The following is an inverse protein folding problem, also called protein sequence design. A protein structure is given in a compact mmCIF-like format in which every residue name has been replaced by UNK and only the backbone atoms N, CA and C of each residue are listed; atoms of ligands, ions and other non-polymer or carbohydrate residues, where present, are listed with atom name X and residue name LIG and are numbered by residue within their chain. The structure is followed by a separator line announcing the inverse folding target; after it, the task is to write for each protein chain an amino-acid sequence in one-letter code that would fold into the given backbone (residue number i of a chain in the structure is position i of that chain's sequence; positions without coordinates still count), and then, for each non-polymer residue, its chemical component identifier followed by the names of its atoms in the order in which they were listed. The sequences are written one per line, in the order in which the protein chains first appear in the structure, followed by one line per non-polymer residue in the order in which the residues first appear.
data_IF_253065296613
#
_entry.id   IF_253065296613
#
_cell.length_a   1.000
_cell.length_b   1.000
_cell.length_c   1.000
_cell.angle_alpha   90.00
_cell.angle_beta   90.00
_cell.angle_gamma   90.00
#
_symmetry.space_group_name_H-M   'P 1'
#
loop_
_entity.id
_entity.type
_entity.pdbx_description
1 polymer ?
#
# COMPACT_ATOMS: atom_id res chain seq x y z
N UNK A 1 52.84 42.47 23.07
CA UNK A 1 51.02 42.50 22.80
C UNK A 1 49.97 41.94 23.33
N UNK A 2 49.15 42.50 24.43
CA UNK A 2 48.49 41.86 24.97
C UNK A 2 48.09 40.74 25.05
N UNK A 3 47.58 40.16 25.66
CA UNK A 3 46.61 38.82 26.52
C UNK A 3 44.99 39.69 26.56
N UNK A 4 43.62 39.14 26.40
CA UNK A 4 43.79 37.20 26.90
C UNK A 4 42.56 36.80 26.52
N UNK A 5 42.64 35.86 26.85
CA UNK A 5 41.53 34.29 26.56
C UNK A 5 40.27 34.72 27.14
N UNK A 6 39.09 33.91 26.30
CA UNK A 6 37.82 34.40 26.78
C UNK A 6 36.66 33.14 26.59
N UNK A 7 37.18 32.17 27.13
CA UNK A 7 35.85 31.37 27.52
C UNK A 7 34.26 32.03 27.68
N UNK A 8 33.27 30.95 26.68
CA UNK A 8 32.15 31.16 26.95
C UNK A 8 30.92 30.16 26.06
N UNK A 9 30.23 29.45 27.32
CA UNK A 9 29.14 29.09 27.83
C UNK A 9 28.53 28.19 26.34
N UNK A 10 28.46 26.48 26.59
CA UNK A 10 27.18 25.70 26.11
C UNK A 10 25.64 26.24 26.24
N UNK A 11 25.15 27.19 24.93
CA UNK A 11 23.67 27.72 24.74
C UNK A 11 23.02 26.30 25.06
N UNK A 12 21.61 26.15 26.20
CA UNK A 12 20.91 25.49 26.39
C UNK A 12 20.12 25.45 24.91
N UNK A 13 19.57 23.95 24.46
CA UNK A 13 18.16 23.98 23.40
C UNK A 13 17.27 24.62 23.93
N UNK A 14 16.41 25.74 23.68
CA UNK A 14 15.30 26.30 23.83
C UNK A 14 14.42 25.17 23.40
N UNK A 15 12.98 24.97 24.41
CA UNK A 15 12.63 24.21 24.60
C UNK A 15 11.59 23.86 23.42
N UNK A 16 10.84 22.31 23.44
CA UNK A 16 10.04 22.01 22.87
C UNK A 16 8.72 22.34 22.85
N UNK A 17 8.70 23.40 21.56
CA UNK A 17 6.93 24.00 21.59
C UNK A 17 5.80 22.84 20.99
N UNK A 18 5.09 22.50 21.47
CA UNK A 18 3.94 21.59 21.23
C UNK A 18 3.88 21.87 19.66
N UNK A 19 4.01 20.80 18.57
CA UNK A 19 2.59 21.29 17.55
C UNK A 19 1.46 21.84 17.48
N UNK A 20 0.77 23.01 16.75
CA UNK A 20 -0.33 23.81 16.64
C UNK A 20 -1.33 22.55 16.26
N UNK A 21 -2.36 22.17 17.02
CA UNK A 21 -3.44 21.72 17.03
C UNK A 21 -4.33 22.70 15.66
N UNK A 22 -4.37 22.02 14.01
CA UNK A 22 -5.06 22.86 13.11
C UNK A 22 -6.78 22.71 13.20
N UNK A 23 -7.17 23.42 14.14
CA UNK A 23 -8.60 24.18 13.71
C UNK A 23 -9.32 23.98 12.42
N UNK A 24 -10.28 22.86 12.02
CA UNK A 24 -10.89 22.95 10.58
C UNK A 24 -11.87 23.85 10.74
N UNK A 25 -11.91 24.95 10.60
CA UNK A 25 -12.81 26.29 10.11
C UNK A 25 -14.07 25.16 9.36
N UNK A 26 -15.20 25.15 9.95
CA UNK A 26 -16.41 25.31 8.86
C UNK A 26 -17.06 26.52 8.38
N UNK A 27 -17.37 26.34 7.01
CA UNK A 27 -17.64 28.10 6.69
C UNK A 27 -19.16 28.76 7.40
N UNK A 28 -18.89 30.34 7.52
CA UNK A 28 -20.24 30.88 8.20
C UNK A 28 -21.43 30.96 6.90
N UNK A 29 -22.47 30.72 7.25
CA UNK A 29 -23.60 31.94 6.68
C UNK A 29 -24.36 31.67 8.27
N UNK A 30 -25.10 33.47 8.67
CA UNK A 30 -25.13 34.53 7.86
C UNK A 30 -26.95 34.70 8.57
N UNK A 31 -26.76 36.02 9.39
CA UNK A 31 -27.75 35.97 9.67
C UNK A 31 -29.51 36.75 9.29
N UNK A 32 -30.66 36.84 10.63
CA UNK A 32 -31.53 37.13 10.17
C UNK A 32 -32.47 36.46 11.32
N UNK A 33 -33.06 36.71 11.97
CA UNK A 33 -33.18 38.18 12.55
C UNK A 33 -35.06 38.36 13.40
N UNK A 34 -35.15 38.07 14.80
CA UNK A 34 -35.67 38.87 15.67
C UNK A 34 -37.63 37.81 15.85
N UNK A 35 -37.92 37.68 16.99
CA UNK A 35 -39.10 38.36 17.91
C UNK A 35 -39.32 37.49 19.21
N UNK A 36 -39.87 38.66 20.07
CA UNK A 36 -39.94 38.24 21.26
C UNK A 36 -42.02 37.76 21.30
N UNK A 37 -41.65 37.06 23.09
CA UNK A 37 -42.91 37.48 23.63
C UNK A 37 -43.48 36.07 24.17
N UNK A 38 -43.33 36.02 25.91
CA UNK A 38 -43.85 35.65 26.73
C UNK A 38 -44.83 34.54 26.75
N UNK A 39 -45.00 33.57 28.19
CA UNK A 39 -46.00 33.60 28.63
C UNK A 39 -45.39 32.34 30.23
N UNK A 40 -45.29 32.96 30.95
CA UNK A 40 -45.77 32.13 32.14
C UNK A 40 -47.04 31.69 32.60
N UNK A 41 -47.33 30.22 32.87
CA UNK A 41 -48.43 29.81 33.64
C UNK A 41 -48.71 27.99 33.57
N UNK A 42 -48.84 27.82 34.95
CA UNK A 42 -49.33 26.28 35.83
C UNK A 42 -48.92 25.26 35.35
N UNK A 43 -48.76 24.43 36.47
CA UNK A 43 -49.43 23.08 36.95
C UNK A 43 -48.14 21.79 36.76
N UNK A 44 -48.53 21.41 37.77
CA UNK A 44 -47.52 20.23 38.33
C UNK A 44 -48.18 18.97 37.55
N UNK A 45 -47.11 17.79 37.18
CA UNK A 45 -47.12 16.53 36.99
C UNK A 45 -45.81 16.25 36.19
N UNK A 46 -45.14 14.98 37.23
CA UNK A 46 -44.51 14.05 36.58
C UNK A 46 -43.21 14.43 36.19
N UNK A 47 -42.69 14.67 37.13
CA UNK A 47 -41.18 13.77 37.23
C UNK A 47 -40.89 12.74 37.23
N UNK A 48 -40.68 12.04 35.96
CA UNK A 48 -40.27 10.73 35.19
C UNK A 48 -40.18 10.12 34.58
N UNK A 49 -39.95 11.15 33.00
CA UNK A 49 -40.16 10.37 32.09
C UNK A 49 -38.66 10.96 31.69
N UNK A 50 -38.67 11.95 31.55
CA UNK A 50 -37.23 13.43 30.56
C UNK A 50 -35.79 12.25 31.45
N UNK A 51 -35.72 11.32 31.63
CA UNK A 51 -34.57 11.10 32.08
C UNK A 51 -34.28 9.78 31.62
N UNK A 52 -35.10 9.38 31.00
CA UNK A 52 -35.01 8.15 30.09
C UNK A 52 -35.18 8.49 28.73
N UNK A 53 -35.61 9.34 28.35
CA UNK A 53 -35.54 9.54 26.38
C UNK A 53 -34.33 10.41 26.46
N UNK A 54 -33.50 11.00 27.64
CA UNK A 54 -32.42 11.72 27.54
C UNK A 54 -31.35 10.35 27.44
N UNK A 55 -31.16 9.53 28.28
CA UNK A 55 -30.37 7.98 28.49
C UNK A 55 -30.58 7.21 27.02
N UNK A 56 -31.55 7.02 26.40
CA UNK A 56 -32.03 6.62 24.88
C UNK A 56 -31.64 7.38 23.61
N UNK A 57 -31.59 8.50 24.10
CA UNK A 57 -31.32 9.43 22.95
C UNK A 57 -29.81 9.30 22.90
N UNK A 58 -29.15 9.37 23.86
CA UNK A 58 -27.43 9.35 24.48
C UNK A 58 -26.94 7.86 24.04
N UNK A 59 -27.52 6.85 24.31
CA UNK A 59 -27.76 5.59 23.92
C UNK A 59 -27.37 5.44 22.59
N UNK A 60 -28.81 5.84 21.49
CA UNK A 60 -28.74 5.94 20.23
C UNK A 60 -27.45 6.62 19.84
N UNK A 61 -27.00 7.78 19.79
CA UNK A 61 -26.19 8.66 19.59
C UNK A 61 -24.54 7.57 19.88
N UNK A 62 -24.51 7.37 20.89
CA UNK A 62 -23.21 6.30 21.14
C UNK A 62 -23.23 5.08 20.34
N UNK A 63 -24.68 4.41 19.70
CA UNK A 63 -24.71 3.00 18.75
C UNK A 63 -24.21 3.51 17.61
N UNK A 64 -24.94 4.76 16.94
CA UNK A 64 -24.63 4.78 15.89
C UNK A 64 -22.79 5.40 15.62
N UNK A 65 -22.54 5.94 16.44
CA UNK A 65 -21.02 6.47 16.08
C UNK A 65 -20.24 5.21 16.19
N UNK A 66 -20.49 4.25 17.35
CA UNK A 66 -19.81 3.05 17.14
C UNK A 66 -20.11 2.37 15.69
N UNK A 67 -21.42 2.49 15.25
CA UNK A 67 -22.04 1.50 13.99
C UNK A 67 -21.27 2.38 12.95
N UNK A 68 -20.51 3.53 12.68
CA UNK A 68 -20.36 4.33 11.80
C UNK A 68 -18.68 4.00 11.54
N UNK A 69 -18.32 3.69 13.02
CA UNK A 69 -16.70 4.17 13.06
C UNK A 69 -16.50 2.06 12.24
N UNK A 70 -17.34 0.77 13.23
CA UNK A 70 -17.38 -0.18 12.02
C UNK A 70 -17.54 -0.32 11.05
N UNK A 71 -18.23 0.27 10.46
CA UNK A 71 -18.49 0.65 8.94
C UNK A 71 -17.30 1.17 8.36
N UNK A 72 -16.73 1.97 8.84
CA UNK A 72 -15.23 2.75 8.66
C UNK A 72 -14.36 1.84 8.55
N UNK A 73 -14.31 1.40 9.15
CA UNK A 73 -12.60 0.10 9.24
C UNK A 73 -13.23 -1.05 8.70
N UNK A 74 -14.49 -1.64 8.33
CA UNK A 74 -14.83 -2.34 7.32
C UNK A 74 -14.53 -2.05 5.98
N UNK A 75 -15.09 -0.45 5.53
CA UNK A 75 -14.50 -0.54 4.37
C UNK A 75 -13.05 -0.34 4.23
N UNK A 76 -12.05 -0.11 5.07
CA UNK A 76 -10.49 -0.29 4.77
C UNK A 76 -10.34 -1.11 4.69
N UNK A 77 -10.44 -2.31 5.50
CA UNK A 77 -10.07 -3.43 5.69
C UNK A 77 -10.75 -4.19 3.92
N UNK A 78 -11.61 -4.29 3.56
CA UNK A 78 -12.69 -4.65 2.46
C UNK A 78 -11.69 -3.94 1.29
N UNK A 79 -11.20 -2.56 1.05
CA UNK A 79 -10.40 -2.51 0.10
C UNK A 79 -8.97 -2.83 0.62
N UNK A 80 -8.59 -3.05 1.23
CA UNK A 80 -7.14 -3.82 1.55
C UNK A 80 -6.96 -5.01 1.16
N UNK A 81 -8.02 -5.98 1.67
CA UNK A 81 -8.34 -7.50 1.34
C UNK A 81 -8.39 -7.46 -0.02
N UNK A 82 -9.82 -6.86 -0.39
CA UNK A 82 -10.11 -7.34 -1.38
C UNK A 82 -9.51 -6.52 -2.87
N UNK A 83 -9.06 -5.20 -2.43
CA UNK A 83 -7.69 -5.04 -3.29
C UNK A 83 -7.11 -5.85 -3.52
N UNK A 84 -6.11 -5.85 -2.57
CA UNK A 84 -4.44 -6.61 -2.62
C UNK A 84 -4.56 -8.41 -3.47
N UNK A 85 -5.55 -9.06 -2.41
CA UNK A 85 -6.10 -10.12 -2.78
C UNK A 85 -6.33 -10.51 -4.14
N UNK A 86 -7.34 -9.53 -5.00
CA UNK A 86 -7.84 -9.93 -5.76
C UNK A 86 -6.95 -9.48 -7.14
N UNK A 87 -5.91 -8.46 -6.38
CA UNK A 87 -4.65 -7.85 -7.42
C UNK A 87 -3.92 -8.96 -7.77
N UNK A 88 -3.51 -9.66 -6.62
CA UNK A 88 -2.46 -10.83 -6.23
C UNK A 88 -2.96 -12.15 -7.78
N UNK A 89 -4.36 -12.30 -7.99
CA UNK A 89 -5.20 -13.19 -8.38
C UNK A 89 -4.97 -12.77 -10.10
N UNK A 90 -5.05 -11.50 -10.60
CA UNK A 90 -5.40 -11.06 -11.73
C UNK A 90 -4.23 -10.77 -12.33
N UNK A 91 -2.92 -10.75 -11.40
CA UNK A 91 -1.86 -10.47 -11.43
C UNK A 91 -0.97 -11.98 -11.86
N UNK A 92 -1.60 -13.36 -11.44
CA UNK A 92 -1.12 -14.56 -11.89
C UNK A 92 -2.18 -15.19 -12.80
N UNK A 93 -3.13 -14.83 -12.63
CA UNK A 93 -3.64 -14.98 -14.51
C UNK A 93 -3.20 -14.24 -15.75
N UNK A 94 -2.52 -13.12 -15.45
CA UNK A 94 -1.61 -12.82 -16.32
C UNK A 94 -0.23 -13.35 -16.78
N UNK A 95 0.51 -13.40 -15.65
CA UNK A 95 1.53 -14.25 -15.78
C UNK A 95 1.74 -15.73 -16.16
N UNK A 96 0.81 -16.40 -16.12
CA UNK A 96 0.51 -17.93 -16.30
C UNK A 96 0.63 -17.76 -18.10
N UNK A 97 -0.30 -16.94 -18.39
CA UNK A 97 -0.39 -16.48 -19.78
C UNK A 97 0.83 -15.94 -20.64
N UNK A 98 1.63 -14.67 -20.00
CA UNK A 98 2.56 -14.54 -20.23
C UNK A 98 3.75 -13.61 -19.14
N UNK A 99 4.25 -14.65 -18.75
CA UNK A 99 5.25 -14.33 -18.02
C UNK A 99 6.37 -12.36 -18.25
N UNK A 100 5.95 -12.44 -19.48
CA UNK A 100 6.72 -11.16 -19.83
C UNK A 100 6.11 -9.72 -19.53
N UNK A 101 4.64 -10.37 -19.61
CA UNK A 101 3.64 -8.56 -19.33
C UNK A 101 3.79 -7.89 -17.98
N UNK A 102 4.91 -8.20 -16.96
CA UNK A 102 5.31 -7.23 -15.83
C UNK A 102 5.49 -5.95 -16.21
N UNK A 103 6.50 -5.68 -16.44
CA UNK A 103 6.45 -3.99 -17.32
C UNK A 103 5.30 -3.53 -17.62
N UNK A 104 4.63 -4.30 -18.53
CA UNK A 104 3.47 -3.53 -18.79
C UNK A 104 2.44 -3.40 -17.52
N UNK A 105 2.50 -4.57 -17.11
CA UNK A 105 1.22 -4.13 -15.95
C UNK A 105 1.91 -2.83 -14.99
N UNK A 106 3.06 -2.69 -14.69
CA UNK A 106 3.99 -1.41 -13.92
C UNK A 106 3.29 -0.37 -14.50
N UNK A 107 3.48 -0.68 -16.06
CA UNK A 107 3.04 0.46 -16.42
C UNK A 107 1.47 1.56 -16.86
N UNK A 108 0.73 0.46 -16.65
CA UNK A 108 -0.84 0.43 -17.10
C UNK A 108 -0.72 0.92 -15.77
N UNK A 109 -0.50 0.47 -14.28
CA UNK A 109 -0.76 1.32 -12.76
C UNK A 109 -0.62 2.02 -12.77
N UNK A 110 0.67 2.73 -13.46
CA UNK A 110 1.20 3.95 -13.18
C UNK A 110 0.43 4.97 -13.79
N UNK A 111 -0.14 4.63 -15.42
CA UNK A 111 -0.84 5.81 -16.00
C UNK A 111 -2.36 6.07 -15.14
N UNK A 112 -3.07 4.58 -14.47
CA UNK A 112 -4.01 5.11 -14.19
C UNK A 112 -3.78 5.92 -12.69
N UNK A 113 -2.81 5.46 -11.85
CA UNK A 113 -3.20 6.06 -10.61
C UNK A 113 -2.19 7.21 -10.92
N UNK A 114 -1.51 7.86 -11.94
CA UNK A 114 -0.69 9.57 -11.96
C UNK A 114 -2.41 9.71 -12.50
N UNK A 115 -3.48 9.76 -13.56
CA UNK A 115 -5.08 10.01 -13.97
C UNK A 115 -5.51 10.15 -12.71
N UNK A 116 -5.96 9.42 -11.59
CA UNK A 116 -7.03 8.79 -10.80
C UNK A 116 -6.30 10.09 -9.79
N UNK A 117 -5.22 10.05 -9.49
CA UNK A 117 -4.66 10.67 -8.75
C UNK A 117 -4.03 12.68 -8.80
N UNK A 118 -4.25 12.49 -10.32
CA UNK A 118 -4.47 13.73 -10.73
C UNK A 118 -6.02 15.12 -10.16
N UNK A 119 -7.11 14.38 -10.03
CA UNK A 119 -8.08 14.79 -9.41
C UNK A 119 -7.81 14.98 -8.40
N UNK A 120 -6.69 14.71 -7.32
CA UNK A 120 -6.24 15.01 -6.13
C UNK A 120 -5.56 16.05 -5.65
N UNK A 121 -4.99 16.40 -6.79
CA UNK A 121 -3.66 17.35 -6.98
C UNK A 121 -4.71 18.23 -7.51
N UNK A 122 -5.57 18.54 -8.46
CA UNK A 122 -6.19 19.28 -9.01
C UNK A 122 -6.79 20.77 -8.13
N UNK A 123 -6.07 22.19 -8.60
CA UNK A 123 -6.28 23.49 -8.39
C UNK A 123 -6.62 24.22 -9.24
N UNK A 124 -8.23 24.63 -8.86
CA UNK A 124 -8.41 25.24 -10.12
C UNK A 124 -7.63 26.68 -10.39
N UNK A 125 -7.01 27.16 -9.00
CA UNK A 125 -6.38 28.62 -9.24
C UNK A 125 -5.26 29.16 -9.79
N UNK A 126 -3.98 27.20 -10.51
CA UNK A 126 -3.07 27.86 -11.24
C UNK A 126 -3.03 27.27 -12.40
N UNK A 127 -3.23 27.97 -13.64
CA UNK A 127 -3.16 27.54 -14.73
C UNK A 127 -1.76 27.34 -15.43
N UNK A 128 -0.95 26.85 -15.82
CA UNK A 128 -1.46 26.24 -17.33
C UNK A 128 -1.96 24.70 -16.80
N UNK A 129 -1.08 24.17 -15.64
CA UNK A 129 -1.22 22.57 -15.47
C UNK A 129 -2.00 22.40 -14.07
N UNK A 130 -2.73 23.35 -13.42
CA UNK A 130 -4.05 23.04 -12.76
C UNK A 130 -3.81 22.22 -11.50
N UNK A 131 -2.14 22.28 -11.04
CA UNK A 131 -1.44 21.31 -10.25
C UNK A 131 -1.40 22.40 -8.77
N UNK A 132 -1.87 21.74 -7.40
CA UNK A 132 -1.35 22.23 -6.24
C UNK A 132 0.20 22.49 -6.19
N UNK A 133 0.34 23.48 -4.63
CA UNK A 133 1.43 23.87 -4.63
C UNK A 133 2.49 22.95 -4.34
N UNK A 134 3.83 22.51 -4.64
CA UNK A 134 4.73 21.71 -3.66
C UNK A 134 5.35 21.66 -2.56
N UNK A 135 4.62 20.93 -2.00
CA UNK A 135 5.33 21.27 -0.58
C UNK A 135 6.54 21.04 -0.15
N UNK A 136 7.10 19.57 -0.93
CA UNK A 136 8.35 18.85 -0.88
C UNK A 136 8.97 19.47 -2.05
N UNK A 137 10.39 20.29 -2.05
CA UNK A 137 11.48 20.31 -3.15
C UNK A 137 11.24 19.19 -3.98
N UNK A 138 11.01 19.55 -5.58
CA UNK A 138 10.88 18.05 -6.47
C UNK A 138 12.64 17.42 -6.78
N UNK A 139 13.18 18.47 -6.37
CA UNK A 139 13.99 17.49 -6.20
C UNK A 139 14.82 16.22 -5.62
N UNK A 140 13.93 16.45 -4.25
CA UNK A 140 14.25 15.40 -2.89
C UNK A 140 12.98 14.72 -3.58
N UNK A 141 12.44 14.68 -4.38
CA UNK A 141 11.25 13.88 -4.82
C UNK A 141 12.06 13.30 -5.95
N UNK A 142 12.71 13.80 -6.96
CA UNK A 142 13.62 13.13 -8.07
C UNK A 142 13.97 11.69 -7.63
N UNK A 143 14.71 11.63 -6.62
CA UNK A 143 15.37 10.46 -5.92
C UNK A 143 14.27 9.57 -6.02
N UNK A 144 13.10 9.63 -4.70
CA UNK A 144 12.25 8.82 -4.53
C UNK A 144 11.84 8.40 -5.62
N UNK A 145 11.44 8.60 -6.85
CA UNK A 145 10.45 8.42 -8.24
C UNK A 145 11.44 7.95 -9.01
N UNK A 146 12.71 7.83 -8.83
CA UNK A 146 13.73 7.17 -9.46
C UNK A 146 13.94 5.76 -8.63
N UNK A 147 14.10 5.60 -7.45
CA UNK A 147 14.08 4.58 -6.20
C UNK A 147 12.68 3.86 -6.51
N UNK A 148 11.86 4.65 -6.51
CA UNK A 148 10.22 3.77 -6.97
C UNK A 148 9.67 3.14 -8.15
N UNK A 149 10.12 3.62 -9.31
CA UNK A 149 10.32 3.41 -10.63
C UNK A 149 10.91 1.71 -10.49
N UNK A 150 12.64 1.93 -10.32
CA UNK A 150 13.28 0.73 -10.32
C UNK A 150 12.55 0.02 -9.92
N UNK A 151 12.44 0.13 -8.59
CA UNK A 151 11.51 -1.47 -7.28
C UNK A 151 10.43 -1.95 -8.29
N UNK A 152 9.56 -0.94 -8.69
CA UNK A 152 8.25 -1.38 -9.22
C UNK A 152 8.65 -2.20 -10.33
N UNK A 153 9.61 -1.82 -11.23
CA UNK A 153 9.75 -2.07 -12.66
C UNK A 153 10.76 -3.56 -12.54
N UNK A 154 11.65 -3.71 -11.48
CA UNK A 154 12.17 -5.04 -11.27
C UNK A 154 11.66 -5.78 -10.40
N UNK A 155 10.58 -5.67 -9.31
CA UNK A 155 9.97 -6.42 -9.06
C UNK A 155 8.80 -7.01 -9.97
N UNK A 156 8.16 -6.44 -10.60
CA UNK A 156 7.44 -7.25 -11.72
C UNK A 156 8.25 -7.73 -13.07
N UNK A 157 9.07 -7.53 -12.88
CA UNK A 157 10.23 -8.02 -13.96
C UNK A 157 10.45 -9.11 -13.59
N UNK A 158 11.15 -9.67 -12.33
CA UNK A 158 11.36 -10.60 -12.16
C UNK A 158 10.19 -12.16 -11.98
N UNK A 159 9.25 -11.93 -12.51
CA UNK A 159 7.91 -13.08 -12.92
C UNK A 159 8.85 -13.27 -14.34
N UNK A 160 9.69 -12.63 -15.35
CA UNK A 160 10.47 -13.30 -16.31
C UNK A 160 11.64 -14.17 -15.79
N UNK A 161 11.47 -14.91 -14.70
CA UNK A 161 12.79 -15.56 -14.54
C UNK A 161 11.87 -17.10 -13.67
N UNK A 162 11.16 -16.94 -13.85
CA UNK A 162 10.22 -18.38 -13.83
C UNK A 162 9.61 -18.87 -12.40
N UNK A 163 10.32 -17.48 -11.46
CA UNK A 163 9.40 -17.21 -10.41
C UNK A 163 7.95 -16.79 -10.37
N UNK A 164 7.73 -17.93 -8.96
CA UNK A 164 6.36 -18.04 -8.99
C UNK A 164 5.89 -16.79 -8.27
N UNK A 165 4.36 -16.45 -7.89
CA UNK A 165 4.04 -16.02 -7.76
C UNK A 165 3.88 -15.56 -5.89
N UNK A 166 3.67 -16.99 -5.55
CA UNK A 166 4.00 -16.97 -3.90
C UNK A 166 5.58 -17.39 -3.98
N UNK A 167 6.26 -17.94 -4.22
CA UNK A 167 7.54 -17.44 -3.85
C UNK A 167 8.52 -15.71 -4.01
N UNK A 168 7.54 -15.13 -4.84
CA UNK A 168 7.38 -13.77 -4.88
C UNK A 168 7.38 -12.88 -4.13
N UNK A 169 6.18 -13.35 -3.13
CA UNK A 169 5.67 -13.10 -2.08
C UNK A 169 6.64 -13.43 -0.68
N UNK A 170 7.03 -14.91 -0.33
CA UNK A 170 7.74 -14.96 0.42
C UNK A 170 9.04 -14.45 0.60
N UNK A 171 9.60 -14.35 -0.91
CA UNK A 171 11.36 -13.29 -0.81
C UNK A 171 11.14 -11.88 -0.47
N UNK A 172 9.75 -11.13 -1.58
CA UNK A 172 9.53 -9.50 -0.65
C UNK A 172 8.96 -9.37 1.07
N UNK A 173 8.48 -10.55 1.23
CA UNK A 173 8.10 -10.12 2.76
C UNK A 173 9.69 -10.44 3.59
N UNK A 174 11.16 -10.68 2.95
CA UNK A 174 12.34 -10.89 3.36
C UNK A 174 12.99 -9.09 3.59
N UNK A 175 12.20 -8.17 3.36
CA UNK A 175 12.38 -6.91 2.77
C UNK A 175 13.17 -5.99 4.18
N UNK A 176 12.56 -6.87 5.38
CA UNK A 176 12.64 -6.20 6.73
C UNK A 176 14.35 -6.33 7.12
N UNK A 177 14.94 -7.91 6.21
CA UNK A 177 16.11 -7.91 6.41
C UNK A 177 16.82 -7.05 5.83
N UNK A 178 16.86 -6.44 4.69
CA UNK A 178 17.61 -5.34 3.88
C UNK A 178 17.46 -3.78 4.56
N UNK A 179 16.01 -3.81 5.04
CA UNK A 179 15.51 -2.72 5.99
C UNK A 179 16.33 -2.14 7.38
N UNK A 180 16.63 -3.08 8.34
CA UNK A 180 17.16 -3.33 9.35
C UNK A 180 18.82 -2.80 8.93
N UNK A 181 19.41 -3.67 8.04
CA UNK A 181 20.94 -3.97 7.44
C UNK A 181 21.00 -1.99 7.68
N UNK A 182 20.56 -1.76 6.11
CA UNK A 182 20.48 -0.53 5.86
C UNK A 182 20.09 0.77 6.94
N UNK A 183 19.21 0.52 8.20
CA UNK A 183 18.84 1.12 9.00
C UNK A 183 19.90 1.51 10.27
N UNK A 184 20.74 0.21 10.26
CA UNK A 184 21.88 -0.29 11.57
C UNK A 184 23.04 0.66 10.67
N UNK A 185 22.90 0.69 9.48
CA UNK A 185 24.21 1.75 8.86
C UNK A 185 23.55 3.08 9.14
N UNK A 186 23.10 3.34 8.61
CA UNK A 186 22.40 4.75 9.33
C UNK A 186 21.96 5.16 10.79
N UNK A 187 23.01 4.33 11.83
CA UNK A 187 23.13 4.20 13.15
C UNK A 187 21.68 3.96 13.77
N UNK A 188 20.35 3.61 13.00
CA UNK A 188 20.17 3.17 14.08
C UNK A 188 20.19 1.76 14.86
N UNK A 189 19.34 1.72 16.45
CA UNK A 189 19.45 0.84 16.83
C UNK A 189 18.93 -0.17 17.13
N UNK A 190 18.47 -1.47 16.91
CA UNK A 190 17.47 -2.53 17.20
C UNK A 190 18.07 -3.22 18.10
N UNK A 191 16.63 -4.01 18.98
CA UNK A 191 16.31 -4.81 19.47
C UNK A 191 17.07 -6.24 19.58
N UNK A 192 17.16 -6.91 21.12
CA UNK A 192 17.61 -8.23 20.79
C UNK A 192 16.63 -9.08 19.97
N UNK A 193 15.06 -8.89 20.09
CA UNK A 193 14.00 -9.87 19.62
C UNK A 193 14.07 -9.14 17.78
N UNK A 194 14.46 -8.37 17.38
CA UNK A 194 13.75 -7.66 16.01
C UNK A 194 15.31 -8.66 15.27
N UNK A 195 16.38 -8.50 15.85
CA UNK A 195 17.72 -9.27 15.45
C UNK A 195 17.34 -10.57 14.95
N UNK A 196 16.68 -11.47 16.25
CA UNK A 196 16.66 -12.68 16.62
C UNK A 196 15.31 -13.11 15.07
N UNK A 197 14.66 -12.09 15.04
CA UNK A 197 13.34 -11.71 14.02
C UNK A 197 13.78 -12.08 12.20
N UNK A 198 15.24 -11.08 12.03
CA UNK A 198 15.99 -11.03 10.95
C UNK A 198 16.70 -12.04 10.55
N UNK A 199 17.26 -12.72 11.98
CA UNK A 199 18.06 -14.21 11.61
C UNK A 199 16.74 -15.14 10.88
N UNK A 200 15.77 -15.40 11.92
CA UNK A 200 14.86 -15.96 11.40
C UNK A 200 14.46 -16.11 9.93
N UNK A 201 14.21 -14.76 9.65
CA UNK A 201 13.64 -14.41 8.35
C UNK A 201 14.69 -14.83 7.37
N UNK A 202 16.42 -14.21 7.58
CA UNK A 202 16.64 -14.82 6.55
C UNK A 202 16.93 -16.23 6.26
N UNK A 203 16.38 -16.80 7.39
CA UNK A 203 16.61 -18.47 7.48
C UNK A 203 15.44 -19.37 6.63
N UNK A 204 14.36 -18.32 6.83
CA UNK A 204 12.67 -18.69 5.66
C UNK A 204 13.28 -18.36 4.46
N UNK A 205 13.61 -17.50 4.33
CA UNK A 205 13.89 -17.04 2.75
C UNK A 205 14.86 -17.66 2.10
N UNK A 206 15.72 -18.59 2.93
CA UNK A 206 17.16 -19.38 2.29
C UNK A 206 16.33 -20.09 1.65
N UNK A 207 15.40 -20.67 3.00
CA UNK A 207 14.82 -22.26 2.71
C UNK A 207 13.98 -22.59 1.42
N UNK A 208 13.01 -21.32 1.15
CA UNK A 208 11.98 -21.06 0.29
C UNK A 208 12.77 -21.04 -0.89
N UNK A 209 13.76 -20.03 -1.18
CA UNK A 209 14.57 -20.05 -2.51
C UNK A 209 15.14 -21.72 -2.87
N UNK A 210 16.11 -22.09 -1.96
CA UNK A 210 16.71 -23.10 -2.18
C UNK A 210 15.79 -24.27 -2.65
N UNK A 211 14.79 -24.44 -1.59
CA UNK A 211 13.77 -25.47 -2.29
C UNK A 211 12.97 -25.49 -3.45
N UNK A 212 12.83 -24.03 -3.88
CA UNK A 212 11.91 -23.85 -4.77
C UNK A 212 13.35 -23.88 -6.55
N UNK A 213 14.40 -23.68 -6.02
CA UNK A 213 15.26 -24.00 -7.12
C UNK A 213 15.81 -25.51 -7.55
N UNK A 214 15.75 -26.03 -6.41
CA UNK A 214 15.91 -27.72 -6.25
C UNK A 214 14.67 -28.11 -6.92
N UNK A 215 13.47 -28.11 -6.79
CA UNK A 215 12.25 -28.53 -7.33
C UNK A 215 12.53 -28.06 -8.94
N UNK A 216 12.72 -26.81 -9.04
CA UNK A 216 12.64 -26.79 -10.91
C UNK A 216 13.90 -27.21 -11.68
N UNK A 217 14.65 -27.48 -10.70
CA UNK A 217 16.31 -28.06 -11.34
C UNK A 217 15.54 -29.18 -11.47
N UNK A 218 15.31 -30.38 -10.84
CA UNK A 218 14.75 -31.56 -10.76
C UNK A 218 14.38 -31.79 -11.94
N UNK A 219 13.31 -30.60 -12.64
CA UNK A 219 11.97 -30.87 -13.56
C UNK A 219 12.72 -30.56 -15.12
N UNK A 220 13.80 -29.58 -14.74
CA UNK A 220 14.66 -28.76 -16.11
C UNK A 220 15.60 -30.12 -16.39
N UNK A 221 16.18 -30.81 -15.71
CA UNK A 221 17.40 -31.61 -16.00
C UNK A 221 16.38 -32.59 -17.07
N UNK A 222 15.06 -33.06 -17.35
CA UNK A 222 14.62 -33.69 -18.67
C UNK A 222 14.44 -32.35 -19.60
N UNK A 223 14.49 -31.37 -19.92
CA UNK A 223 14.14 -30.95 -20.88
C UNK A 223 15.42 -29.55 -21.07
N UNK A 224 15.20 -29.67 -22.54
CA UNK A 224 16.92 -28.80 -22.68
C UNK A 224 16.96 -27.46 -22.67
N UNK A 225 18.05 -26.92 -21.93
CA UNK A 225 17.93 -25.38 -21.77
C UNK A 225 17.61 -24.41 -22.64
N UNK A 226 16.96 -23.49 -22.19
CA UNK A 226 16.71 -22.12 -22.82
C UNK A 226 16.31 -20.94 -21.80
N UNK A 227 15.61 -20.88 -20.68
CA UNK A 227 15.10 -20.27 -20.04
C UNK A 227 16.26 -19.30 -19.09
N UNK A 228 15.85 -18.34 -18.95
CA UNK A 228 16.42 -17.12 -17.91
C UNK A 228 17.05 -17.93 -16.73
N UNK A 229 18.06 -17.76 -15.85
CA UNK A 229 18.35 -18.05 -14.89
C UNK A 229 17.80 -17.74 -13.71
N UNK A 230 17.04 -18.75 -12.91
CA UNK A 230 16.42 -18.61 -11.87
C UNK A 230 16.67 -17.82 -10.49
N UNK A 231 18.23 -17.94 -10.31
CA UNK A 231 18.93 -16.73 -9.64
C UNK A 231 19.24 -15.74 -10.16
N UNK A 232 19.10 -15.67 -11.40
CA UNK A 232 19.33 -14.13 -11.91
C UNK A 232 17.76 -13.27 -11.20
N UNK A 233 17.05 -13.60 -10.90
CA UNK A 233 15.44 -13.36 -10.71
C UNK A 233 15.48 -13.13 -9.45
N UNK A 234 16.45 -13.98 -8.61
CA UNK A 234 16.55 -13.92 -6.90
C UNK A 234 17.51 -12.67 -6.78
N UNK A 235 18.36 -12.59 -7.69
CA UNK A 235 19.55 -11.24 -7.69
C UNK A 235 18.32 -10.07 -8.07
N UNK A 236 17.73 -10.04 -8.90
CA UNK A 236 16.78 -9.26 -9.35
C UNK A 236 16.04 -7.97 -8.06
N UNK A 237 15.29 -9.75 -7.42
CA UNK A 237 14.57 -9.43 -6.00
C UNK A 237 15.33 -8.87 -5.42
N UNK A 238 16.38 -9.51 -4.42
CA UNK A 238 17.22 -9.03 -3.81
C UNK A 238 17.75 -7.29 -3.91
N UNK A 239 18.52 -6.97 -4.92
CA UNK A 239 18.36 -5.80 -5.43
C UNK A 239 17.17 -4.82 -5.02
N UNK A 240 15.61 -5.41 -5.86
CA UNK A 240 14.58 -4.50 -5.16
C UNK A 240 14.41 -4.11 -3.83
N UNK A 241 14.82 -5.59 -3.29
CA UNK A 241 14.15 -5.24 -1.45
C UNK A 241 15.44 -4.30 -0.70
N UNK A 242 16.88 -4.04 -1.54
CA UNK A 242 17.77 -3.26 -1.01
C UNK A 242 17.41 -1.81 -1.48
N UNK A 243 17.24 -1.64 -2.77
CA UNK A 243 16.43 0.18 -3.13
C UNK A 243 15.06 0.08 -2.22
N UNK A 244 14.48 -0.59 -2.14
CA UNK A 244 13.23 -0.53 -1.28
C UNK A 244 13.45 -0.19 0.07
N UNK A 245 14.88 -0.64 0.94
CA UNK A 245 14.67 -0.57 2.06
C UNK A 245 15.18 1.12 2.09
N UNK A 246 16.33 1.75 1.16
CA UNK A 246 16.86 3.29 1.14
C UNK A 246 15.64 3.63 0.58
N UNK A 247 14.60 3.46 -0.36
CA UNK A 247 13.46 4.31 -0.53
C UNK A 247 12.85 4.53 0.82
N UNK A 248 12.37 3.61 1.88
CA UNK A 248 11.65 3.52 3.10
C UNK A 248 12.58 4.69 3.72
N UNK A 249 13.68 4.54 4.18
CA UNK A 249 14.74 5.39 5.12
C UNK A 249 14.77 6.79 4.28
N UNK A 250 14.71 6.78 3.19
CA UNK A 250 14.91 8.33 2.50
C UNK A 250 13.27 9.00 2.84
N UNK A 251 12.66 8.39 2.25
CA UNK A 251 10.65 8.93 2.67
C UNK A 251 10.83 9.32 4.12
N UNK A 252 11.20 8.09 5.29
CA UNK A 252 10.90 8.33 6.34
C UNK A 252 11.68 9.61 7.12
N UNK A 253 13.07 10.37 6.12
CA UNK A 253 13.51 11.70 6.70
C UNK A 253 13.21 12.70 5.92
N UNK A 254 12.41 12.38 4.83
CA UNK A 254 11.96 13.26 4.08
C UNK A 254 10.51 13.68 5.09
N UNK A 255 9.37 13.01 5.73
CA UNK A 255 8.18 13.36 5.91
C UNK A 255 8.45 13.89 7.14
N UNK A 256 9.56 13.58 7.54
CA UNK A 256 10.68 14.25 9.15
C UNK A 256 10.72 15.77 8.83
N UNK A 257 11.08 16.19 7.60
CA UNK A 257 11.40 17.12 7.23
C UNK A 257 10.59 17.98 7.05
N UNK A 258 9.15 17.80 5.86
CA UNK A 258 8.27 18.44 5.06
C UNK A 258 7.17 18.33 5.49
N UNK A 259 7.00 16.90 6.59
CA UNK A 259 5.48 16.87 7.10
C UNK A 259 5.05 15.32 5.79
N UNK A 260 3.90 14.49 6.57
CA UNK A 260 3.75 13.30 5.81
C UNK A 260 2.91 13.92 4.39
N UNK A 261 3.18 14.29 3.66
CA UNK A 261 2.84 14.58 2.31
C UNK A 261 2.60 13.44 1.37
N UNK A 262 1.72 12.59 1.50
CA UNK A 262 1.55 11.34 1.06
C UNK A 262 0.81 11.34 -0.35
N UNK A 263 0.11 12.32 -0.28
CA UNK A 263 -0.88 12.53 -2.00
C UNK A 263 -0.02 12.94 -2.71
N UNK A 264 0.95 14.08 -2.33
CA UNK A 264 1.64 14.60 -3.28
C UNK A 264 2.91 13.42 -3.14
N UNK A 265 3.42 12.99 -2.95
CA UNK A 265 4.39 11.58 -3.07
C UNK A 265 3.77 10.33 -4.25
N UNK A 266 2.37 10.28 -3.60
CA UNK A 266 1.82 9.16 -4.58
C UNK A 266 1.56 9.77 -6.08
N UNK A 267 1.31 10.95 -6.13
CA UNK A 267 0.96 11.50 -7.60
C UNK A 267 2.18 12.08 -8.35
N UNK A 268 3.14 12.10 -7.51
CA UNK A 268 4.81 12.80 -8.20
C UNK A 268 5.43 11.59 -8.59
N UNK A 269 5.41 10.29 -7.77
CA UNK A 269 5.81 9.06 -8.07
C UNK A 269 5.45 7.97 -9.30
N UNK A 270 4.17 8.35 -9.48
CA UNK A 270 3.81 7.79 -10.70
C UNK A 270 3.43 8.84 -11.73
N UNK A 271 3.02 9.64 -11.73
CA UNK A 271 3.41 10.60 -13.30
C UNK A 271 4.59 11.27 -13.59
N UNK A 272 5.46 11.24 -12.70
CA UNK A 272 6.82 11.68 -13.13
C UNK A 272 7.94 10.34 -13.67
N UNK A 273 7.41 8.96 -12.71
CA UNK A 273 7.81 8.16 -13.61
C UNK A 273 7.47 7.40 -14.92
N UNK A 274 6.75 8.12 -15.67
CA UNK A 274 5.98 7.48 -17.11
C UNK A 274 6.83 7.89 -17.78
N UNK A 275 7.41 8.95 -18.27
CA UNK A 275 8.68 9.01 -19.01
C UNK A 275 9.84 8.32 -19.44
N UNK A 276 9.90 7.86 -17.84
CA UNK A 276 11.26 6.54 -17.72
C UNK A 276 10.85 5.05 -18.59
N UNK A 277 9.75 5.13 -18.86
CA UNK A 277 8.89 4.24 -19.74
C UNK A 277 9.26 4.14 -21.27
N UNK A 278 9.40 5.38 -21.80
CA UNK A 278 9.81 5.89 -22.90
C UNK A 278 10.67 4.58 -24.11
N UNK A 279 12.17 4.57 -23.29
CA UNK A 279 12.80 3.53 -23.75
C UNK A 279 12.39 1.79 -24.01
N UNK A 280 11.27 1.64 -22.69
CA UNK A 280 10.36 0.57 -23.11
C UNK A 280 9.19 0.43 -23.91
N UNK A 281 9.25 1.45 -24.62
CA UNK A 281 7.99 1.50 -25.42
C UNK A 281 7.28 0.62 -26.13
N UNK A 282 8.49 0.44 -26.98
CA UNK A 282 8.37 -1.01 -28.38
C UNK A 282 8.40 -2.43 -27.71
N UNK A 283 9.09 -2.51 -26.08
CA UNK A 283 8.72 -3.72 -25.58
C UNK A 283 7.11 -3.67 -25.09
N UNK A 284 6.75 -2.53 -24.80
CA UNK A 284 5.13 -2.70 -23.77
C UNK A 284 3.93 -2.80 -25.09
N UNK A 285 4.26 -1.89 -26.11
CA UNK A 285 2.81 -2.41 -27.12
C UNK A 285 3.18 -3.74 -27.72
N UNK A 286 4.25 -4.36 -27.86
CA UNK A 286 4.33 -5.64 -27.99
C UNK A 286 3.79 -6.59 -27.13
N UNK A 287 3.94 -6.34 -26.15
CA UNK A 287 3.28 -7.50 -24.85
C UNK A 287 1.82 -7.01 -25.09
N UNK A 288 1.31 -5.68 -24.68
CA UNK A 288 0.24 -5.16 -24.77
C UNK A 288 -0.85 -5.61 -26.47
N UNK A 289 -0.11 -5.92 -27.27
CA UNK A 289 -0.52 -6.71 -28.65
C UNK A 289 -1.16 -7.85 -28.39
N UNK A 290 -0.13 -8.21 -27.62
CA UNK A 290 -0.07 -9.86 -27.30
C UNK A 290 -1.18 -10.15 -26.41
N UNK A 291 -1.32 -9.36 -25.21
CA UNK A 291 -2.49 -9.70 -24.53
C UNK A 291 -3.83 -9.01 -25.55
N UNK A 292 -4.00 -8.23 -25.39
CA UNK A 292 -4.99 -7.64 -26.97
C UNK A 292 -5.84 -8.96 -28.04
N UNK A 293 -4.44 -9.59 -28.15
CA UNK A 293 -4.81 -10.97 -28.88
C UNK A 293 -5.00 -12.27 -28.33
N UNK A 294 -5.98 -12.08 -26.92
CA UNK A 294 -6.28 -13.38 -26.45
C UNK A 294 -7.52 -13.83 -26.65
N UNK A 295 -7.70 -14.67 -26.17
CA UNK A 295 -9.27 -15.47 -26.16
C UNK A 295 -9.95 -14.27 -25.47
N UNK A 296 -11.48 -14.21 -26.31
CA UNK A 296 -12.61 -13.33 -25.60
C UNK A 296 -13.41 -14.11 -24.28
N UNK A 297 -13.18 -13.48 -23.45
CA UNK A 297 -13.94 -14.23 -22.16
C UNK A 297 -15.50 -14.49 -22.07
N UNK A 298 -15.09 -15.66 -22.21
CA UNK A 298 -16.39 -16.30 -22.23
C UNK A 298 -17.44 -16.25 -20.79
N UNK A 299 -17.88 -14.72 -20.02
CA UNK A 299 -18.90 -14.62 -19.31
C UNK A 299 -20.32 -15.58 -19.24
N UNK A 300 -20.72 -16.01 -18.66
CA UNK A 300 -22.10 -16.41 -18.64
C UNK A 300 -22.22 -14.56 -17.92
N UNK A 301 -22.79 -13.88 -18.39
CA UNK A 301 -23.79 -12.88 -17.55
C UNK A 301 -25.03 -13.19 -17.29
N UNK A 302 -25.06 -13.82 -16.64
CA UNK A 302 -26.37 -13.95 -16.15
C UNK A 302 -26.47 -12.94 -14.96
N UNK A 303 -27.70 -11.70 -16.07
CA UNK A 303 -28.68 -10.78 -15.83
C UNK A 303 -28.04 -9.75 -14.38
N UNK A 304 -27.48 -9.29 -14.65
CA UNK A 304 -27.57 -8.31 -13.33
C UNK A 304 -28.18 -7.38 -13.34
N UNK A 305 -29.81 -7.62 -12.54
CA UNK A 305 -31.07 -6.94 -11.99
C UNK A 305 -30.32 -5.87 -11.01
N UNK A 306 -30.38 -4.39 -12.05
CA UNK A 306 -30.41 -3.08 -11.61
C UNK A 306 -29.74 -1.77 -11.89
N UNK A 307 -28.65 -2.51 -13.08
CA UNK A 307 -28.64 -1.65 -14.02
C UNK A 307 -29.78 -0.95 -14.95
N UNK A 308 -30.40 0.01 -14.47
CA UNK A 308 -31.03 0.31 -15.11
C UNK A 308 -31.69 1.39 -16.71
N UNK A 309 -30.13 0.50 -17.21
CA UNK A 309 -30.37 1.03 -18.75
C UNK A 309 -31.67 0.21 -19.55
N UNK A 310 -32.17 0.97 -19.34
CA UNK A 310 -33.82 0.62 -20.39
C UNK A 310 -33.42 1.63 -21.70
N UNK A 311 -32.69 0.68 -22.72
CA UNK A 311 -32.83 1.51 -23.94
C UNK A 311 -33.36 0.40 -24.95
N UNK A 312 -34.18 0.54 -25.54
CA UNK A 312 -34.90 -0.33 -26.20
C UNK A 312 -34.38 -0.21 -27.26
N UNK A 313 -33.59 -1.20 -27.86
CA UNK A 313 -33.12 -1.21 -29.25
C UNK A 313 -32.99 -2.98 -29.27
N UNK A 314 -33.66 -3.13 -30.39
CA UNK A 314 -34.19 -4.88 -30.00
C UNK A 314 -32.56 -5.88 -30.60
N UNK A 315 -32.79 -6.86 -30.24
CA UNK A 315 -31.92 -8.27 -30.43
C UNK A 315 -30.12 -8.09 -30.74
N UNK A 316 -30.12 -6.95 -29.57
CA UNK A 316 -28.69 -6.58 -29.24
C UNK A 316 -27.66 -7.00 -27.96
N UNK A 317 -27.83 -8.26 -28.08
CA UNK A 317 -26.83 -8.95 -26.95
C UNK A 317 -25.10 -7.97 -27.38
N UNK A 318 -24.96 -7.09 -26.73
CA UNK A 318 -23.43 -6.38 -26.61
C UNK A 318 -22.74 -7.77 -25.96
N UNK A 319 -22.07 -8.51 -27.72
CA UNK A 319 -21.37 -9.10 -27.97
C UNK A 319 -20.01 -8.58 -27.30
N UNK A 320 -19.75 -8.01 -26.56
CA UNK A 320 -18.55 -7.46 -25.88
C UNK A 320 -17.55 -8.99 -26.29
N UNK A 321 -16.78 -8.89 -27.04
CA UNK A 321 -15.93 -10.21 -26.73
C UNK A 321 -14.76 -9.07 -26.49
N UNK A 322 -14.56 -8.97 -25.02
CA UNK A 322 -13.47 -8.30 -24.24
C UNK A 322 -12.40 -10.00 -24.07
N UNK A 323 -11.36 -9.20 -24.56
CA UNK A 323 -9.74 -10.36 -24.39
C UNK A 323 -9.84 -10.52 -23.12
N UNK A 324 -9.55 -11.97 -22.62
CA UNK A 324 -9.82 -12.15 -21.23
C UNK A 324 -8.38 -11.67 -20.34
N UNK A 325 -7.41 -11.35 -21.23
CA UNK A 325 -6.27 -10.91 -20.37
C UNK A 325 -6.14 -9.41 -20.58
N UNK A 326 -7.02 -8.58 -21.41
CA UNK A 326 -7.25 -7.23 -20.99
C UNK A 326 -8.46 -7.30 -19.80
N UNK A 327 -9.10 -7.89 -19.65
CA UNK A 327 -10.03 -8.06 -18.54
C UNK A 327 -9.40 -8.03 -17.23
N UNK A 328 -8.32 -9.21 -17.01
CA UNK A 328 -7.62 -9.19 -15.87
C UNK A 328 -6.48 -8.35 -15.68
N UNK A 329 -6.20 -7.41 -17.09
CA UNK A 329 -5.37 -6.65 -16.94
C UNK A 329 -5.95 -4.70 -16.12
N UNK A 330 -7.26 -5.10 -16.33
CA UNK A 330 -8.22 -3.50 -15.72
C UNK A 330 -8.71 -4.18 -14.40
N UNK A 331 -8.56 -4.93 -14.09
CA UNK A 331 -8.96 -5.79 -12.71
C UNK A 331 -7.97 -5.57 -11.97
N UNK A 332 -6.82 -6.08 -12.33
CA UNK A 332 -5.54 -5.53 -11.72
C UNK A 332 -5.38 -4.28 -11.55
N UNK A 333 -5.42 -3.60 -12.30
CA UNK A 333 -4.80 -2.13 -12.21
C UNK A 333 -6.34 -1.50 -11.01
N UNK A 334 -7.66 -1.58 -11.22
CA UNK A 334 -8.63 -1.09 -10.54
C UNK A 334 -7.89 -1.52 -8.91
N UNK A 335 -8.49 -2.63 -8.68
CA UNK A 335 -7.46 -3.66 -7.72
C UNK A 335 -6.02 -3.10 -6.90
N UNK A 336 -5.31 -2.97 -7.85
CA UNK A 336 -4.08 -2.00 -7.16
C UNK A 336 -4.25 -0.83 -6.32
N UNK A 337 -5.25 0.21 -7.62
CA UNK A 337 -5.86 1.34 -6.76
C UNK A 337 -6.75 1.34 -5.37
N UNK A 338 -7.57 0.29 -5.15
CA UNK A 338 -8.46 0.28 -4.30
C UNK A 338 -7.16 -0.38 -2.81
N UNK A 339 -6.32 -1.03 -3.02
CA UNK A 339 -5.06 -1.25 -2.58
C UNK A 339 -4.54 -0.67 -1.81
N UNK A 340 -3.93 0.10 -2.84
CA UNK A 340 -2.75 1.72 -2.54
C UNK A 340 -3.62 2.23 -1.31
N UNK A 341 -4.74 3.20 -1.61
CA UNK A 341 -6.21 3.77 -1.38
C UNK A 341 -6.69 3.23 0.07
N UNK A 342 -6.52 2.00 0.12
CA UNK A 342 -6.88 1.42 1.46
C UNK A 342 -6.11 1.36 2.62
N UNK A 343 -4.57 1.08 2.29
CA UNK A 343 -3.31 0.92 3.06
C UNK A 343 -3.36 2.82 3.05
N UNK A 344 -3.27 3.38 2.29
CA UNK A 344 -2.99 4.78 2.86
C UNK A 344 -4.00 5.41 4.03
N UNK A 345 -5.53 4.88 3.69
CA UNK A 345 -6.52 5.89 4.71
C UNK A 345 -5.96 5.52 5.89
N UNK A 346 -6.04 3.32 5.68
CA UNK A 346 -5.46 2.59 7.11
C UNK A 346 -4.43 3.42 7.93
N UNK A 347 -3.46 3.85 7.04
CA UNK A 347 -2.21 4.65 8.06
C UNK A 347 -2.69 6.11 8.61
N UNK A 348 -3.34 6.65 7.65
CA UNK A 348 -3.94 7.71 8.78
C UNK A 348 -4.65 8.11 9.98
N UNK A 349 -5.51 6.88 9.59
CA UNK A 349 -6.21 6.66 11.13
C UNK A 349 -5.63 5.62 12.14
N UNK A 350 -4.39 4.86 11.58
CA UNK A 350 -4.39 3.75 12.62
C UNK A 350 -2.44 3.61 13.06
N UNK A 351 -2.42 3.53 14.24
CA UNK A 351 -0.68 3.29 14.59
C UNK A 351 0.48 2.33 13.72
N UNK A 352 1.46 3.27 13.37
CA UNK A 352 2.33 2.26 11.90
C UNK A 352 2.48 0.73 12.59
N UNK A 353 1.72 -0.09 13.86
CA UNK A 353 2.14 -1.49 14.03
C UNK A 353 1.12 -2.45 13.31
N UNK A 354 -0.77 -1.36 13.50
CA UNK A 354 -1.70 -2.00 12.76
C UNK A 354 -1.70 -2.18 11.37
N UNK A 355 -1.05 -1.27 11.03
CA UNK A 355 -1.05 -1.15 9.39
C UNK A 355 -0.15 -2.34 9.13
N UNK A 356 1.43 -2.31 9.94
CA UNK A 356 2.39 -3.63 9.30
C UNK A 356 1.56 -4.75 9.44
N UNK A 357 0.94 -4.66 10.69
CA UNK A 357 -0.03 -6.33 11.24
C UNK A 357 -1.02 -6.42 10.15
N UNK A 358 -1.72 -5.63 9.59
CA UNK A 358 -3.02 -5.81 8.38
C UNK A 358 -2.20 -6.28 7.33
N UNK A 359 -1.34 -5.57 7.03
CA UNK A 359 -0.08 -5.80 5.69
C UNK A 359 0.24 -7.15 5.55
N UNK A 360 0.83 -7.90 6.73
CA UNK A 360 1.33 -8.96 7.04
C UNK A 360 0.35 -9.90 6.61
N UNK A 361 -0.75 -9.79 7.67
CA UNK A 361 -2.65 -11.02 7.08
C UNK A 361 -2.27 -10.94 6.19
N UNK A 362 -2.26 -9.42 5.33
CA UNK A 362 -3.09 -9.68 4.06
C UNK A 362 -1.94 -10.41 2.65
N UNK A 363 -0.68 -10.52 2.89
CA UNK A 363 0.32 -11.05 2.84
C UNK A 363 0.09 -12.10 2.68
N UNK A 364 -0.19 -12.99 3.53
CA UNK A 364 -0.54 -14.27 3.71
C UNK A 364 -1.71 -15.14 3.72
N UNK A 365 -2.34 -14.28 3.36
CA UNK A 365 -3.84 -14.17 2.84
C UNK A 365 -3.50 -14.35 1.34
N UNK A 366 -2.82 -13.91 0.69
CA UNK A 366 -2.83 -13.40 -0.41
C UNK A 366 -1.79 -14.32 -1.12
N UNK A 367 -0.99 -15.01 0.12
CA UNK A 367 -0.25 -16.43 -0.68
C UNK A 367 -1.22 -17.85 -0.46
N UNK A 368 -1.97 -17.84 0.45
CA UNK A 368 -2.68 -18.87 0.45
C UNK A 368 -3.89 -19.10 -0.68
N UNK A 369 -4.36 -18.08 -1.03
CA UNK A 369 -4.92 -17.53 -2.30
C UNK A 369 -4.39 -17.85 -3.78
N UNK A 370 -3.03 -17.46 -3.74
CA UNK A 370 -2.01 -18.02 -5.07
C UNK A 370 -2.44 -19.68 -4.89
N UNK A 371 -1.98 -20.27 -4.09
CA UNK A 371 -1.79 -21.64 -3.33
C UNK A 371 -3.14 -22.42 -4.26
N UNK A 372 -4.28 -21.85 -3.42
CA UNK A 372 -5.55 -22.59 -3.24
C UNK A 372 -5.85 -22.81 -4.77
N UNK A 373 -6.24 -21.18 -5.52
CA UNK A 373 -6.93 -21.02 -6.64
C UNK A 373 -6.35 -20.95 -8.01
N UNK A 374 -4.89 -21.14 -7.86
CA UNK A 374 -4.12 -21.59 -9.39
C UNK A 374 -3.13 -22.88 -8.79
N UNK A 375 -3.50 -24.01 -7.77
CA UNK A 375 -3.02 -25.25 -7.80
C UNK A 375 -1.69 -25.73 -7.83
N UNK A 376 -0.61 -24.34 -7.25
CA UNK A 376 0.67 -24.19 -7.20
C UNK A 376 1.28 -25.27 -5.78
N UNK A 377 1.98 -25.95 -6.77
CA UNK A 377 2.77 -27.31 -5.62
C UNK A 377 3.93 -26.68 -5.36
N UNK A 378 3.60 -26.29 -4.16
CA UNK A 378 5.30 -25.62 -3.16
C UNK A 378 5.92 -26.98 -2.85
N UNK A 379 7.20 -26.94 -2.99
CA UNK A 379 7.74 -27.72 -2.24
C UNK A 379 7.78 -27.57 -0.68
N UNK A 380 7.98 -28.58 -0.13
CA UNK A 380 7.73 -28.80 1.65
C UNK A 380 8.64 -27.81 1.95
N UNK A 381 9.83 -27.37 1.72
CA UNK A 381 10.99 -26.86 1.94
C UNK A 381 10.72 -25.49 2.01
N UNK A 382 9.79 -24.90 0.91
CA UNK A 382 9.05 -23.67 0.27
C UNK A 382 8.03 -23.09 1.37
N UNK A 383 7.40 -24.16 1.67
CA UNK A 383 6.18 -24.14 2.58
C UNK A 383 6.58 -23.52 4.30
N UNK A 384 7.64 -24.58 4.88
CA UNK A 384 8.07 -24.52 5.87
C UNK A 384 8.72 -22.59 5.95
N UNK A 385 9.61 -22.69 4.50
CA UNK A 385 9.89 -21.57 4.66
C UNK A 385 8.86 -20.44 4.91
N UNK A 386 7.89 -20.32 4.11
CA UNK A 386 6.77 -19.45 4.12
C UNK A 386 6.47 -19.23 5.70
N UNK A 387 6.32 -20.13 6.47
CA UNK A 387 5.80 -20.14 7.81
C UNK A 387 6.70 -19.89 8.76
N UNK A 388 8.07 -19.85 8.24
CA UNK A 388 8.93 -19.22 9.28
C UNK A 388 9.11 -17.88 8.71
N UNK A 389 9.23 -17.81 7.79
CA UNK A 389 9.08 -15.90 7.40
C UNK A 389 7.65 -15.29 7.66
N UNK A 390 6.35 -15.92 7.41
CA UNK A 390 5.23 -14.79 8.42
C UNK A 390 5.15 -14.87 9.65
N UNK A 391 5.64 -16.12 10.09
CA UNK A 391 5.99 -16.19 11.86
C UNK A 391 6.65 -14.97 12.13
N UNK A 392 8.16 -15.15 11.67
CA UNK A 392 9.14 -14.37 12.02
C UNK A 392 8.95 -12.76 11.87
N UNK A 393 8.01 -12.26 10.75
CA UNK A 393 7.34 -10.81 10.85
C UNK A 393 6.98 -10.45 11.36
N UNK A 394 5.80 -11.34 12.14
CA UNK A 394 4.64 -11.17 12.81
C UNK A 394 5.82 -10.92 14.43
N UNK A 395 6.79 -11.31 14.42
CA UNK A 395 7.40 -11.29 15.93
C UNK A 395 8.00 -9.91 15.53
N UNK A 396 8.65 -9.55 14.55
CA UNK A 396 9.29 -8.49 14.22
C UNK A 396 8.24 -7.25 14.38
N UNK A 397 7.18 -7.18 14.15
CA UNK A 397 6.08 -6.22 14.10
C UNK A 397 5.79 -6.06 15.80
N UNK A 398 5.65 -7.18 16.18
CA UNK A 398 4.92 -7.40 17.76
C UNK A 398 6.23 -6.22 18.65
N UNK A 399 7.46 -6.67 18.48
CA UNK A 399 8.45 -5.74 19.48
C UNK A 399 8.56 -4.45 18.95
N UNK A 400 8.25 -4.19 17.53
CA UNK A 400 8.34 -2.83 17.08
C UNK A 400 7.70 -1.63 18.09
N UNK A 401 6.29 -2.53 18.63
CA UNK A 401 5.67 -1.55 19.30
C UNK A 401 6.24 -1.48 20.76
N UNK A 402 6.90 -2.79 21.31
CA UNK A 402 7.39 -2.05 22.89
C UNK A 402 8.45 -1.38 22.84
N UNK A 403 9.38 -1.30 22.09
CA UNK A 403 9.83 -0.19 21.68
C UNK A 403 9.65 1.30 21.61
N UNK A 404 8.03 1.77 20.98
CA UNK A 404 7.73 2.93 20.77
C UNK A 404 6.79 3.08 22.32
N UNK A 405 6.06 2.32 22.67
CA UNK A 405 5.36 3.01 23.99
C UNK A 405 6.51 3.16 24.98
N UNK A 406 7.76 2.46 25.43
CA UNK A 406 8.87 2.85 26.22
C UNK A 406 9.58 4.07 25.47
N UNK A 407 9.67 4.51 24.66
CA UNK A 407 10.04 5.83 24.25
C UNK A 407 9.36 6.63 24.72
N UNK A 408 7.78 6.80 24.37
CA UNK A 408 7.07 7.74 24.66
C UNK A 408 6.64 7.80 26.27
N UNK A 409 6.64 6.69 27.01
CA UNK A 409 6.45 6.84 28.67
C UNK A 409 7.64 7.99 29.06
N UNK A 410 8.98 7.57 28.18
CA UNK A 410 9.95 8.00 28.86
C UNK A 410 9.99 10.07 28.84
N UNK A 411 9.23 9.98 27.57
CA UNK A 411 9.27 11.58 27.20
C UNK A 411 8.32 12.03 28.38
N UNK A 412 7.42 11.38 28.70
CA UNK A 412 6.36 12.11 29.44
C UNK A 412 6.29 11.80 31.03
N UNK A 413 8.02 11.37 31.00
CA UNK A 413 8.57 11.49 32.58
C UNK A 413 8.91 12.43 33.23
N UNK A 414 9.77 13.24 31.99
CA UNK A 414 10.29 14.20 32.12
C UNK A 414 10.09 15.82 31.62
#
# INVERSE_FOLDING_TARGET
MSSPATTRRRGQPKGISSPPLEKMDSPARGYDDDKTVDQAAKGSAMNGHASSEKSLQTAGRIAAGLFSQWITVGVMLGLIFGGCCSNVYALEAIIKTSSCAGTLLTFVQFLFVAVTGYFSQFDRSRPPLFLQQNKVPLRRWIINIVLFFSINVLNNHAFSYDISVPVHIILRSGGSITTMVAGSLYGKKYSRIQIVAVVLLTFGVITAAWSDSQSKTSSKAIEGSGKPAFGTGLVVLFVAQVLSAIMGLYTEETYKQYGPHWRENLFYSHLLSLPLFLPLAPSLIRQFRKLANSPPLSLPMAHLPGLGLKGDVGDGLFKLQVPSQLAYLVTNVVTQYACIRGVNLLAAVSSALTVTIVLNIRKLVSLLLSIWLFGNRLAVGTLVGAMIVFGAGGLYSLDSRAKTSRVQKNVGAK
#
